data_IF_720852431759
#
_entry.id   IF_720852431759
#
_cell.length_a   1.000
_cell.length_b   1.000
_cell.length_c   1.000
_cell.angle_alpha   90.00
_cell.angle_beta   90.00
_cell.angle_gamma   90.00
#
_symmetry.space_group_name_H-M   'P 1'
#
loop_
_entity.id
_entity.type
_entity.pdbx_description
1 polymer ?
#
# COMPACT_ATOMS: atom_id res chain seq x y z
N UNK A 1 -21.41 10.38 16.53
CA UNK A 1 -20.73 11.03 16.92
C UNK A 1 -20.30 11.96 15.91
N UNK A 2 -20.68 13.65 15.85
CA UNK A 2 -20.65 14.21 14.67
C UNK A 2 -19.23 14.52 14.79
N UNK A 3 -18.47 14.51 13.21
CA UNK A 3 -17.04 14.94 12.93
C UNK A 3 -17.39 16.80 12.29
N UNK A 4 -16.36 17.30 13.29
CA UNK A 4 -16.08 18.42 12.62
C UNK A 4 -16.16 19.28 11.39
N UNK A 5 -16.33 20.67 11.20
CA UNK A 5 -16.02 20.54 9.72
C UNK A 5 -14.57 20.89 9.14
N UNK A 6 -14.65 20.30 7.81
CA UNK A 6 -12.76 20.37 7.37
C UNK A 6 -12.36 21.54 7.00
N UNK A 7 -11.55 21.82 7.21
CA UNK A 7 -10.62 22.68 6.86
C UNK A 7 -10.33 23.10 5.85
N UNK A 8 -10.42 24.64 5.34
CA UNK A 8 -11.03 25.16 4.06
C UNK A 8 -9.79 25.04 3.00
N UNK A 9 -8.38 24.67 3.21
CA UNK A 9 -7.51 24.25 2.53
C UNK A 9 -7.69 23.25 1.34
N UNK A 10 -8.53 22.15 1.44
CA UNK A 10 -8.92 21.55 0.63
C UNK A 10 -10.12 21.56 -0.57
N UNK A 11 -9.54 22.49 -1.35
CA UNK A 11 -9.89 22.95 -2.45
C UNK A 11 -10.25 21.64 -3.50
N UNK A 12 -12.09 20.81 -3.38
CA UNK A 12 -12.09 19.94 -4.01
C UNK A 12 -10.71 19.52 -5.13
N UNK A 13 -10.02 18.45 -4.80
CA UNK A 13 -9.24 17.75 -5.56
C UNK A 13 -10.18 16.41 -5.81
N UNK A 14 -10.74 16.28 -7.43
CA UNK A 14 -11.55 15.45 -7.46
C UNK A 14 -10.41 13.84 -7.34
N UNK A 15 -11.21 13.35 -5.71
CA UNK A 15 -10.43 12.01 -5.52
C UNK A 15 -11.85 10.83 -6.31
N UNK A 16 -11.33 9.84 -6.32
CA UNK A 16 -12.16 8.50 -6.56
C UNK A 16 -11.46 7.46 -8.18
N UNK A 17 -10.78 8.47 -8.79
CA UNK A 17 -9.92 7.87 -10.02
C UNK A 17 -8.84 6.44 -9.86
N UNK A 18 -9.12 5.69 -9.37
CA UNK A 18 -8.84 4.17 -8.80
C UNK A 18 -8.99 3.46 -9.81
N UNK A 19 -9.95 3.10 -10.19
CA UNK A 19 -10.71 2.30 -11.42
C UNK A 19 -10.08 2.79 -12.76
N UNK A 20 -10.19 4.09 -12.92
CA UNK A 20 -9.71 4.62 -14.32
C UNK A 20 -8.01 4.39 -14.41
N UNK A 21 -7.31 4.20 -13.27
CA UNK A 21 -5.82 4.54 -13.55
C UNK A 21 -5.67 3.12 -13.46
N UNK A 22 -6.19 2.31 -12.66
CA UNK A 22 -5.80 1.15 -12.41
C UNK A 22 -5.79 0.12 -14.14
N UNK A 23 -7.33 0.35 -14.66
CA UNK A 23 -7.19 0.19 -16.31
C UNK A 23 -5.85 0.61 -17.18
N UNK A 24 -5.91 1.76 -16.97
CA UNK A 24 -4.94 2.80 -17.54
C UNK A 24 -3.51 1.79 -17.34
N UNK A 25 -2.95 1.77 -16.28
CA UNK A 25 -1.80 1.04 -15.75
C UNK A 25 -1.73 -0.38 -15.94
N UNK A 26 -2.50 -1.43 -16.00
CA UNK A 26 -2.95 -3.05 -16.56
C UNK A 26 -3.01 -2.88 -17.85
N UNK A 27 -3.34 -2.49 -18.20
CA UNK A 27 -4.15 -2.37 -19.86
C UNK A 27 -3.55 -1.83 -20.80
N UNK A 28 -2.84 -0.90 -20.70
CA UNK A 28 -1.75 0.14 -21.56
C UNK A 28 -0.23 0.09 -21.02
N UNK A 29 -0.03 1.18 -19.85
CA UNK A 29 1.07 0.86 -19.52
C UNK A 29 2.04 -0.27 -19.29
N UNK A 30 1.72 -1.31 -18.50
CA UNK A 30 1.97 -2.64 -18.34
C UNK A 30 2.70 -3.24 -19.56
N UNK A 31 1.47 -3.39 -20.63
CA UNK A 31 1.59 -4.25 -21.71
C UNK A 31 2.43 -3.34 -22.69
N UNK A 32 2.93 -2.23 -22.94
CA UNK A 32 3.44 -1.51 -23.79
C UNK A 32 4.51 -1.15 -23.06
N UNK A 33 4.80 -1.22 -21.63
CA UNK A 33 6.67 -1.29 -21.25
C UNK A 33 7.21 -2.52 -21.75
N UNK A 34 6.38 -3.58 -21.13
CA UNK A 34 6.81 -4.89 -21.11
C UNK A 34 7.03 -5.82 -22.63
N UNK A 35 6.43 -4.57 -23.69
CA UNK A 35 6.57 -5.57 -25.15
C UNK A 35 7.46 -5.99 -25.70
N UNK A 36 8.82 -5.70 -25.33
CA UNK A 36 9.81 -6.15 -25.74
C UNK A 36 10.66 -6.84 -24.88
N UNK A 37 10.18 -6.84 -23.68
CA UNK A 37 11.48 -7.55 -22.54
C UNK A 37 10.97 -8.56 -21.74
N UNK A 38 11.75 -8.92 -22.04
CA UNK A 38 11.67 -11.31 -21.06
C UNK A 38 11.57 -10.43 -19.02
N UNK A 39 10.23 -10.49 -18.79
CA UNK A 39 9.12 -10.01 -17.47
C UNK A 39 8.94 -11.14 -17.55
N UNK A 40 9.20 -12.12 -15.56
CA UNK A 40 8.45 -12.75 -15.43
C UNK A 40 7.46 -12.02 -14.73
N UNK A 41 6.88 -12.78 -14.79
CA UNK A 41 5.12 -12.08 -14.38
C UNK A 41 5.07 -12.45 -13.06
N UNK A 42 5.52 -13.66 -12.16
CA UNK A 42 5.44 -14.10 -10.96
C UNK A 42 6.11 -12.98 -10.59
N UNK A 43 7.53 -11.92 -10.60
CA UNK A 43 8.32 -11.05 -10.08
C UNK A 43 7.48 -9.61 -10.74
N UNK A 44 6.60 -9.68 -10.70
CA UNK A 44 5.95 -7.91 -11.31
C UNK A 44 5.06 -7.10 -9.94
N UNK A 45 5.80 -6.21 -9.35
CA UNK A 45 5.57 -5.93 -8.11
C UNK A 45 4.95 -4.56 -8.78
N UNK A 46 3.81 -4.01 -7.37
CA UNK A 46 3.96 -2.54 -7.38
C UNK A 46 3.77 -1.88 -6.07
N UNK A 47 4.60 -0.50 -6.33
CA UNK A 47 4.79 0.21 -4.80
C UNK A 47 4.21 1.88 -5.05
N UNK A 48 3.54 2.18 -3.28
CA UNK A 48 3.30 3.59 -4.01
C UNK A 48 3.15 3.91 -2.08
N UNK A 49 3.54 4.82 -1.99
CA UNK A 49 3.77 5.78 -0.98
C UNK A 49 2.46 6.94 -0.66
N UNK A 50 2.09 6.97 0.60
CA UNK A 50 1.29 8.20 0.86
C UNK A 50 -0.27 7.32 0.04
N UNK A 51 -0.99 8.63 -1.00
CA UNK A 51 -1.53 7.78 -1.59
C UNK A 51 -1.68 6.91 -2.68
N UNK A 52 -0.28 7.10 -3.01
CA UNK A 52 -0.09 5.25 -3.72
C UNK A 52 0.17 4.12 -2.85
N UNK A 53 0.05 4.70 -1.64
CA UNK A 53 -0.03 3.21 -1.34
C UNK A 53 -1.44 2.98 -1.02
N UNK A 54 -2.46 3.67 -0.60
CA UNK A 54 -4.03 3.46 -1.02
C UNK A 54 -4.34 2.97 -1.82
N UNK A 55 -3.51 3.54 -3.14
CA UNK A 55 -4.25 3.06 -4.51
C UNK A 55 -3.33 1.08 -4.82
N UNK A 56 -1.97 0.94 -3.85
CA UNK A 56 -1.88 -0.31 -3.94
C UNK A 56 -2.70 -1.27 -3.05
N UNK A 57 -2.96 -0.56 -2.11
CA UNK A 57 -4.19 -1.64 -0.76
C UNK A 57 -5.60 -1.92 -2.25
N UNK A 58 -5.79 -0.71 -2.46
CA UNK A 58 -7.24 -1.06 -3.70
C UNK A 58 -6.99 -2.10 -4.89
N UNK A 59 -5.62 -1.92 -5.34
CA UNK A 59 -5.12 -2.89 -6.70
C UNK A 59 -5.04 -4.20 -6.03
N UNK A 60 -4.84 -4.54 -4.95
CA UNK A 60 -4.07 -6.01 -4.10
C UNK A 60 -5.26 -6.69 -4.23
N UNK A 61 -6.77 -5.86 -3.65
CA UNK A 61 -8.04 -6.34 -3.58
C UNK A 61 -8.22 -6.54 -4.98
N UNK A 62 -7.82 -6.54 -6.56
CA UNK A 62 -8.59 -6.56 -7.38
C UNK A 62 -7.96 -7.49 -8.45
N UNK A 63 -8.32 -8.29 -9.13
CA UNK A 63 -7.40 -8.68 -10.36
C UNK A 63 -6.82 -7.84 -10.87
N UNK A 64 -5.42 -8.22 -11.24
CA UNK A 64 -4.11 -7.18 -11.66
C UNK A 64 -3.10 -7.95 -11.55
N UNK A 65 -2.19 -7.92 -12.93
CA UNK A 65 -1.20 -8.60 -13.65
C UNK A 65 0.11 -8.45 -12.34
N UNK A 66 0.13 -7.91 -10.90
CA UNK A 66 0.98 -7.64 -9.85
C UNK A 66 1.23 -9.22 -9.18
N UNK A 67 2.11 -9.52 -8.54
CA UNK A 67 2.32 -10.86 -7.34
C UNK A 67 2.79 -10.31 -6.10
N UNK A 68 3.25 -8.90 -6.18
CA UNK A 68 3.56 -8.33 -4.76
C UNK A 68 3.76 -6.92 -5.20
N UNK A 69 2.84 -6.89 -3.40
CA UNK A 69 1.91 -5.27 -3.81
C UNK A 69 2.77 -4.39 -2.34
N UNK A 70 3.34 -3.39 -2.30
CA UNK A 70 4.44 -2.77 -1.44
C UNK A 70 3.53 -1.48 -0.96
N UNK A 71 2.79 -1.43 0.17
CA UNK A 71 2.03 -0.34 0.43
C UNK A 71 2.68 0.60 1.63
N UNK A 72 3.35 1.88 1.70
CA UNK A 72 4.16 2.47 2.19
C UNK A 72 3.24 3.60 2.57
N UNK A 73 3.39 3.94 3.95
CA UNK A 73 2.81 4.82 5.02
C UNK A 73 1.49 5.53 4.53
N UNK A 74 0.57 4.30 4.04
CA UNK A 74 -0.75 4.57 3.47
C UNK A 74 -1.28 5.85 4.10
N UNK A 75 -1.72 7.00 3.50
CA UNK A 75 -2.86 7.75 3.86
C UNK A 75 -4.55 7.51 4.47
N UNK A 76 -4.29 6.01 5.20
CA UNK A 76 -5.77 5.36 5.81
C UNK A 76 -7.01 6.75 5.87
N UNK A 77 -6.32 7.61 6.85
CA UNK A 77 -7.00 8.69 7.14
C UNK A 77 -8.05 9.77 6.15
N UNK A 78 -7.33 9.50 4.95
CA UNK A 78 -7.80 10.55 3.91
C UNK A 78 -8.78 9.31 2.71
N UNK A 79 -8.66 8.27 2.98
CA UNK A 79 -9.53 7.37 2.32
C UNK A 79 -10.83 8.04 2.06
N UNK A 80 -11.66 8.08 1.15
CA UNK A 80 -12.51 8.18 1.08
C UNK A 80 -13.62 6.95 1.62
N UNK A 81 -13.39 5.80 1.51
CA UNK A 81 -13.60 4.33 2.27
C UNK A 81 -12.17 3.63 2.33
N UNK A 82 -12.08 2.96 3.38
CA UNK A 82 -11.13 1.89 3.78
C UNK A 82 -11.28 1.31 2.89
N UNK A 83 -9.69 1.04 2.55
CA UNK A 83 -9.47 0.13 1.67
C UNK A 83 -8.58 -1.17 2.01
N UNK A 84 -8.79 -1.18 3.50
CA UNK A 84 -9.37 -2.47 4.39
C UNK A 84 -10.57 -2.41 5.07
N UNK A 85 -11.27 -1.93 4.46
CA UNK A 85 -12.69 -2.71 4.72
C UNK A 85 -13.41 -4.05 4.40
N UNK A 86 -14.44 -5.31 5.20
CA UNK A 86 -14.14 -6.13 4.92
C UNK A 86 -13.16 -7.09 4.51
N UNK A 87 -12.22 -6.63 5.10
CA UNK A 87 -10.59 -7.68 5.25
C UNK A 87 -11.12 -8.68 5.91
N UNK A 88 -12.15 -9.02 6.67
CA UNK A 88 -12.56 -10.26 7.46
C UNK A 88 -13.38 -11.24 6.57
N UNK A 89 -13.92 -10.82 5.25
CA UNK A 89 -14.66 -11.64 4.39
C UNK A 89 -13.78 -12.30 3.09
N UNK A 90 -12.70 -11.90 3.44
CA UNK A 90 -11.82 -12.14 2.30
C UNK A 90 -11.19 -13.81 2.11
N UNK A 91 -11.39 -14.20 0.87
CA UNK A 91 -11.24 -15.39 1.22
C UNK A 91 -9.80 -15.91 0.38
N UNK A 92 -8.82 -16.56 0.88
CA UNK A 92 -7.32 -16.64 0.21
C UNK A 92 -7.40 -17.41 -1.24
N UNK A 93 -8.02 -18.10 -1.65
CA UNK A 93 -8.22 -18.61 -2.85
C UNK A 93 -8.17 -17.37 -3.62
N UNK A 94 -8.61 -16.49 -3.42
CA UNK A 94 -8.65 -15.55 -4.47
C UNK A 94 -7.51 -14.57 -4.55
N UNK A 95 -6.91 -14.90 -3.57
CA UNK A 95 -4.94 -14.06 -3.49
C UNK A 95 -4.15 -14.98 -3.11
N UNK A 96 -4.18 -16.14 -3.88
CA UNK A 96 -3.10 -16.82 -4.54
C UNK A 96 -2.31 -16.58 -5.38
N UNK A 97 -0.71 -16.49 -4.91
CA UNK A 97 0.20 -16.05 -5.73
C UNK A 97 0.45 -14.33 -5.26
N UNK A 98 -0.24 -14.00 -4.88
CA UNK A 98 -0.38 -12.16 -4.29
C UNK A 98 0.33 -12.45 -2.82
N UNK A 99 1.51 -11.48 -2.15
CA UNK A 99 2.16 -11.17 -1.17
C UNK A 99 1.71 -9.31 -1.06
N UNK A 100 1.58 -9.31 0.29
CA UNK A 100 1.51 -8.08 0.36
C UNK A 100 2.06 -7.40 1.66
N UNK A 101 3.16 -6.23 1.73
CA UNK A 101 3.92 -5.67 2.21
C UNK A 101 3.01 -4.37 2.65
N UNK A 102 3.16 -4.54 4.25
CA UNK A 102 2.37 -2.89 4.45
C UNK A 102 3.66 -2.40 5.52
N UNK A 103 4.03 -1.25 5.05
CA UNK A 103 5.54 -0.27 4.97
C UNK A 103 5.15 0.55 6.27
N UNK A 104 6.01 0.80 7.32
CA UNK A 104 5.14 1.84 8.08
C UNK A 104 5.98 2.79 8.95
N UNK A 105 6.22 3.99 9.08
CA UNK A 105 7.15 4.43 10.17
C UNK A 105 6.36 4.92 11.38
N UNK A 106 7.30 4.98 12.62
CA UNK A 106 6.28 5.66 13.84
C UNK A 106 6.78 7.38 14.43
N UNK A 107 7.46 7.66 13.24
CA UNK A 107 8.22 9.23 13.72
C UNK A 107 7.69 9.78 13.58
N UNK A 108 7.29 11.06 14.02
CA UNK A 108 6.00 12.29 14.11
C UNK A 108 6.83 13.83 13.39
N UNK A 109 7.15 14.09 11.80
CA UNK A 109 7.62 15.50 11.60
C UNK A 109 6.47 16.23 12.19
N UNK A 110 7.20 17.91 12.26
CA UNK A 110 5.98 19.13 12.41
C UNK A 110 5.11 18.91 11.28
N UNK A 111 4.09 19.43 11.67
CA UNK A 111 3.12 19.27 10.48
C UNK A 111 2.77 18.48 10.03
N UNK A 112 2.85 17.23 10.16
CA UNK A 112 2.07 16.28 9.86
C UNK A 112 0.91 16.18 9.80
N UNK A 113 -0.10 15.45 9.34
CA UNK A 113 -1.68 15.14 9.58
C UNK A 113 -1.68 14.68 10.86
N UNK A 114 -2.32 14.83 11.92
CA UNK A 114 -2.34 13.73 13.14
C UNK A 114 -3.33 12.66 12.92
N UNK A 115 -3.16 11.41 12.93
CA UNK A 115 -3.41 9.85 12.98
C UNK A 115 -2.55 8.73 12.61
N UNK A 116 -0.88 9.39 12.58
CA UNK A 116 -0.13 8.27 11.99
C UNK A 116 -0.11 6.89 13.10
N UNK A 117 0.25 7.66 14.29
CA UNK A 117 0.38 6.22 15.06
C UNK A 117 -1.13 5.31 15.03
N UNK A 118 -2.53 5.88 14.97
CA UNK A 118 -3.79 5.13 14.40
C UNK A 118 -3.64 4.58 12.85
N UNK A 119 -2.96 4.77 11.96
CA UNK A 119 -2.83 4.00 11.36
C UNK A 119 -1.82 2.88 11.06
N UNK A 120 -0.70 2.99 12.37
CA UNK A 120 0.00 1.65 12.80
C UNK A 120 -0.36 0.81 13.00
N UNK A 121 -1.77 0.98 14.67
CA UNK A 121 -2.03 -0.02 14.95
C UNK A 121 -2.73 -0.78 14.12
N UNK A 122 -3.98 0.14 12.90
CA UNK A 122 -4.96 -0.37 11.72
C UNK A 122 -4.25 -1.52 10.96
N UNK A 123 -2.81 -1.22 10.71
CA UNK A 123 -1.82 -1.51 9.63
C UNK A 123 -1.35 -3.49 10.23
N UNK A 124 -1.00 -3.22 11.53
CA UNK A 124 -0.42 -4.08 12.01
C UNK A 124 -2.01 -5.17 12.25
N UNK A 125 -2.60 -5.14 13.04
CA UNK A 125 -4.27 -5.79 12.98
C UNK A 125 -4.41 -6.18 11.80
N UNK A 126 -4.54 -5.25 11.00
CA UNK A 126 -5.09 -6.11 9.68
C UNK A 126 -4.04 -7.13 9.01
N UNK A 127 -2.50 -6.85 9.13
CA UNK A 127 -1.50 -7.99 9.15
C UNK A 127 -1.86 -9.00 9.44
N UNK A 128 -1.91 -9.35 10.78
CA UNK A 128 -2.24 -10.36 12.07
C UNK A 128 -4.09 -10.84 11.18
N UNK A 129 -4.93 -10.33 10.92
CA UNK A 129 -5.86 -10.64 10.71
C UNK A 129 -5.72 -11.37 9.19
N UNK A 130 -5.06 -10.54 8.15
CA UNK A 130 -5.16 -11.45 6.61
C UNK A 130 -4.11 -12.70 7.21
N UNK A 131 -3.18 -12.88 7.66
CA UNK A 131 -2.04 -13.62 7.75
C UNK A 131 -2.84 -14.70 8.80
N UNK A 132 -3.97 -14.50 9.66
CA UNK A 132 -4.16 -15.68 10.03
C UNK A 132 -5.64 -16.73 9.31
N UNK A 133 -5.68 -15.78 8.01
CA UNK A 133 -6.70 -16.66 6.87
C UNK A 133 -5.75 -17.04 6.20
N UNK A 134 -4.74 -17.60 5.97
CA UNK A 134 -3.42 -18.35 5.25
C UNK A 134 -2.79 -16.96 4.06
N UNK A 135 -3.75 -15.77 4.19
CA UNK A 135 -2.71 -14.64 2.70
C UNK A 135 -1.46 -13.96 3.19
N UNK A 136 -0.66 -14.08 2.22
CA UNK A 136 0.73 -13.73 2.33
C UNK A 136 0.98 -12.61 3.14
N UNK A 137 0.80 -11.80 3.55
CA UNK A 137 1.02 -10.60 4.55
C UNK A 137 2.56 -10.16 5.59
N UNK A 138 2.43 -9.48 4.89
CA UNK A 138 4.12 -8.77 6.18
C UNK A 138 3.87 -7.48 6.11
N UNK A 139 4.09 -7.18 7.60
CA UNK A 139 4.31 -5.60 8.68
C UNK A 139 5.55 -5.31 8.80
N UNK A 140 6.16 -4.57 7.97
CA UNK A 140 7.53 -3.89 8.34
C UNK A 140 7.27 -2.31 8.97
N UNK A 141 7.66 -2.13 10.25
CA UNK A 141 7.75 -1.20 10.74
C UNK A 141 9.52 -0.80 10.91
N UNK A 142 9.23 0.62 10.80
CA UNK A 142 10.50 1.53 10.48
C UNK A 142 10.53 2.24 11.81
N UNK A 143 10.98 2.06 12.90
CA UNK A 143 10.88 3.08 13.97
C UNK A 143 11.39 4.32 13.91
N UNK A 144 11.08 5.10 14.52
CA UNK A 144 11.38 6.90 14.23
C UNK A 144 11.57 7.44 12.99
N UNK A 145 10.86 7.00 12.06
CA UNK A 145 11.16 7.17 10.54
C UNK A 145 9.47 8.16 9.95
N UNK A 146 9.54 9.27 10.16
CA UNK A 146 8.89 10.47 9.47
C UNK A 146 7.84 9.85 7.92
N UNK A 147 6.19 9.77 8.00
CA UNK A 147 5.82 9.73 6.68
C UNK A 147 6.88 10.58 5.60
N UNK A 148 7.40 11.41 5.63
CA UNK A 148 8.55 12.00 4.31
C UNK A 148 9.45 11.07 4.18
N UNK A 149 10.31 10.49 5.37
CA UNK A 149 11.56 9.41 5.08
C UNK A 149 11.20 8.12 4.88
N UNK A 150 9.66 7.86 4.75
CA UNK A 150 9.40 6.56 4.66
C UNK A 150 9.50 5.94 3.13
N UNK A 151 9.35 7.81 2.19
CA UNK A 151 9.29 7.47 0.64
C UNK A 151 10.49 6.24 0.40
N UNK A 152 11.52 6.78 0.70
CA UNK A 152 12.77 6.78 0.46
C UNK A 152 13.65 5.24 0.75
N UNK A 153 13.35 5.02 1.66
CA UNK A 153 13.49 3.30 2.56
C UNK A 153 12.83 2.63 2.33
N UNK A 154 11.16 2.92 1.94
CA UNK A 154 10.75 1.56 1.40
C UNK A 154 10.70 1.43 0.09
N UNK A 155 11.20 2.48 -0.76
CA UNK A 155 11.16 2.00 -2.01
C UNK A 155 12.70 1.45 -1.84
N UNK A 156 13.41 1.50 -1.56
CA UNK A 156 14.82 1.13 -1.16
C UNK A 156 14.46 -0.45 -0.60
N UNK A 157 14.16 -0.50 0.49
CA UNK A 157 13.49 -2.11 1.05
C UNK A 157 12.30 -2.88 0.11
N UNK A 158 11.67 -2.38 -0.69
CA UNK A 158 11.06 -3.14 -1.74
C UNK A 158 12.11 -3.78 -3.17
N UNK A 159 12.82 -2.69 -3.44
CA UNK A 159 13.74 -2.98 -4.52
C UNK A 159 14.47 -4.49 -4.14
N UNK A 160 15.32 -4.03 -3.00
CA UNK A 160 16.06 -5.12 -2.63
C UNK A 160 15.24 -6.09 -2.11
N UNK A 161 14.33 -6.75 -1.10
CA UNK A 161 13.32 -7.51 -1.47
C UNK A 161 12.99 -8.33 -2.58
N UNK A 162 12.69 -7.36 -4.13
CA UNK A 162 11.81 -8.09 -5.21
C UNK A 162 13.28 -8.82 -5.41
N UNK A 163 14.67 -8.40 -5.51
CA UNK A 163 15.83 -8.66 -6.17
C UNK A 163 16.37 -9.84 -5.19
N UNK A 164 15.59 -9.98 -4.48
CA UNK A 164 16.32 -11.79 -3.61
C UNK A 164 17.02 -11.02 -2.51
N UNK A 165 17.02 -9.91 -1.95
CA UNK A 165 17.66 -9.37 -1.15
C UNK A 165 17.23 -9.40 0.38
N UNK A 166 18.38 -9.29 1.46
CA UNK A 166 17.60 -8.86 2.98
C UNK A 166 16.63 -7.02 2.03
N UNK A 167 15.50 -6.76 2.50
CA UNK A 167 15.05 -5.70 2.82
C UNK A 167 16.09 -4.95 3.56
N UNK A 168 15.87 -3.62 3.78
CA UNK A 168 15.95 -2.30 4.75
C UNK A 168 15.83 -2.85 6.45
N UNK A 169 16.88 -2.35 7.90
CA UNK A 169 16.52 -3.06 8.95
C UNK A 169 14.95 -2.87 9.41
N UNK A 170 13.98 -3.09 9.67
CA UNK A 170 12.56 -3.11 10.29
C UNK A 170 12.33 -3.80 10.70
N UNK A 171 11.18 -3.87 11.62
CA UNK A 171 10.52 -4.69 12.62
C UNK A 171 9.37 -4.99 12.33
#
# INVERSE_FOLDING_TARGET
MSLAPGNPRYRRVKTGGNDVFRQLLTETMVPQTEANLKIDPHQRAIWGHSYGGLFVLDAWRKASPFGIYYSASPSLGQALQSPLQASQSLDAVRFRGKSLYLLEGDGKARGEPSGHEASLEVLRQTQQQLASKGLTVAFWRYPGLTHGQMFEVSLRSALLHLSGQAALAHQ
#
